data_IF_420318931224
#
_entry.id   IF_420318931224
#
_cell.length_a   1.000
_cell.length_b   1.000
_cell.length_c   1.000
_cell.angle_alpha   90.00
_cell.angle_beta   90.00
_cell.angle_gamma   90.00
#
_symmetry.space_group_name_H-M   'P 1'
#
loop_
_entity.id
_entity.type
_entity.pdbx_description
1 polymer ?
#
# COMPACT_ATOMS: atom_id res chain seq x y z
N UNK A 1 42.69 16.23 36.80
CA UNK A 1 42.47 16.73 35.92
C UNK A 1 41.97 15.42 35.13
N UNK A 2 40.70 15.32 34.77
CA UNK A 2 40.27 14.43 33.59
C UNK A 2 39.53 15.24 32.69
N UNK A 3 40.37 14.49 31.27
CA UNK A 3 39.46 15.14 30.21
C UNK A 3 37.88 15.64 29.95
N UNK A 4 37.67 16.39 29.37
CA UNK A 4 36.40 16.32 29.41
C UNK A 4 36.15 15.97 28.02
N UNK A 5 34.69 14.74 28.01
CA UNK A 5 34.52 13.72 26.61
C UNK A 5 34.38 14.56 25.53
N UNK A 6 34.73 14.82 24.66
CA UNK A 6 34.09 15.46 23.58
C UNK A 6 32.88 14.94 22.91
N UNK A 7 31.79 15.39 22.65
CA UNK A 7 30.45 15.47 22.07
C UNK A 7 30.72 14.57 20.33
N UNK A 8 29.36 13.86 20.42
CA UNK A 8 29.66 12.95 18.78
C UNK A 8 28.73 12.11 18.75
N UNK A 9 27.86 12.38 19.03
CA UNK A 9 26.47 11.81 18.85
C UNK A 9 26.32 12.68 17.62
N UNK A 10 25.78 12.62 16.35
CA UNK A 10 25.54 13.30 15.33
C UNK A 10 23.93 12.16 15.38
N UNK A 11 23.03 13.26 16.03
CA UNK A 11 21.82 13.08 16.19
C UNK A 11 21.32 12.89 14.45
N UNK A 12 21.40 11.65 14.04
CA UNK A 12 20.82 11.58 12.36
C UNK A 12 19.26 11.82 12.81
N UNK A 13 18.32 12.94 12.44
CA UNK A 13 17.30 13.14 12.26
C UNK A 13 16.67 11.93 11.69
N UNK A 14 15.65 11.31 12.55
CA UNK A 14 15.36 10.32 11.93
C UNK A 14 14.21 10.63 10.11
N UNK A 15 14.62 9.72 9.78
CA UNK A 15 13.91 9.80 8.48
C UNK A 15 12.84 8.68 8.22
N UNK A 16 12.14 8.50 7.36
CA UNK A 16 11.07 7.86 7.24
C UNK A 16 10.58 7.75 5.65
N UNK A 17 10.03 6.69 5.32
CA UNK A 17 9.12 6.19 4.02
C UNK A 17 7.92 6.13 4.47
N UNK A 18 6.92 6.60 3.19
CA UNK A 18 5.78 5.80 3.67
C UNK A 18 5.25 4.74 2.39
N UNK A 19 4.80 4.12 2.72
CA UNK A 19 5.00 2.88 1.99
C UNK A 19 3.17 2.27 2.04
N UNK A 20 2.45 2.34 1.14
CA UNK A 20 0.87 2.21 0.43
C UNK A 20 1.11 0.46 -0.04
N UNK A 21 -0.17 -0.07 -0.05
CA UNK A 21 -0.07 -1.38 -0.13
C UNK A 21 -1.54 -1.42 -0.85
N UNK A 22 -2.03 -1.54 -1.96
CA UNK A 22 -3.88 -2.11 -2.64
C UNK A 22 -3.21 -3.53 -3.02
N UNK A 23 -4.39 -4.30 -3.07
CA UNK A 23 -3.99 -5.63 -3.51
C UNK A 23 -4.95 -5.51 -4.77
N UNK A 24 -4.93 -6.00 -6.23
CA UNK A 24 -5.58 -6.14 -7.42
C UNK A 24 -5.63 -7.52 -7.60
N UNK A 25 -6.52 -7.67 -7.42
CA UNK A 25 -7.33 -9.20 -7.50
C UNK A 25 -6.11 -9.91 -7.19
N UNK A 26 -5.46 -10.23 -6.14
CA UNK A 26 -4.39 -11.08 -5.65
C UNK A 26 -5.13 -12.30 -5.50
N UNK A 27 -4.64 -13.75 -6.04
CA UNK A 27 -5.32 -14.82 -5.17
C UNK A 27 -4.51 -15.05 -4.08
N UNK A 28 -5.34 -15.69 -3.19
CA UNK A 28 -4.53 -16.27 -1.56
C UNK A 28 -4.63 -17.53 -1.57
N UNK A 29 -4.15 -17.77 -0.64
CA UNK A 29 -4.03 -19.55 0.15
C UNK A 29 -4.90 -19.30 1.07
N UNK A 30 -5.82 -20.66 1.84
CA UNK A 30 -6.30 -20.58 3.12
C UNK A 30 -7.76 -19.68 3.19
N UNK A 31 -8.15 -19.75 3.79
CA UNK A 31 -9.74 -19.31 4.89
C UNK A 31 -10.10 -17.97 4.54
N UNK A 32 -9.22 -17.30 4.26
CA UNK A 32 -9.74 -15.41 4.20
C UNK A 32 -10.39 -15.37 2.76
N UNK A 33 -10.53 -16.34 1.68
CA UNK A 33 -11.83 -15.77 1.07
C UNK A 33 -12.53 -17.01 1.14
N UNK A 34 -13.84 -16.96 2.31
CA UNK A 34 -14.99 -18.54 2.42
C UNK A 34 -14.95 -18.66 1.10
N UNK A 35 -15.24 -19.80 0.55
CA UNK A 35 -15.87 -20.29 -0.58
C UNK A 35 -15.23 -21.13 -2.02
N UNK A 36 -13.75 -20.54 -1.62
CA UNK A 36 -12.63 -21.61 -2.40
C UNK A 36 -12.09 -22.61 -1.54
N UNK A 37 -12.45 -23.45 -2.42
CA UNK A 37 -11.67 -24.66 -2.16
C UNK A 37 -10.06 -25.02 -2.73
N UNK A 38 -9.71 -24.45 -3.70
CA UNK A 38 -8.59 -24.20 -3.87
C UNK A 38 -8.02 -22.64 -4.79
N UNK A 39 -6.92 -22.57 -5.25
CA UNK A 39 -6.19 -21.35 -5.79
C UNK A 39 -6.85 -20.91 -7.01
N UNK A 40 -6.79 -22.15 -8.05
CA UNK A 40 -7.17 -22.24 -9.71
C UNK A 40 -9.04 -21.59 -9.24
N UNK A 41 -9.85 -22.01 -8.70
CA UNK A 41 -11.23 -21.55 -8.54
C UNK A 41 -11.26 -20.09 -8.20
N UNK A 42 -9.95 -19.60 -6.97
CA UNK A 42 -9.98 -18.41 -6.50
C UNK A 42 -9.94 -17.55 -8.07
N UNK A 43 -9.09 -17.85 -8.78
CA UNK A 43 -7.99 -16.98 -9.81
C UNK A 43 -9.15 -16.56 -10.52
N UNK A 44 -10.20 -18.03 -10.82
CA UNK A 44 -11.11 -17.97 -11.80
C UNK A 44 -12.39 -17.17 -11.75
N UNK A 45 -12.58 -17.08 -10.20
CA UNK A 45 -13.05 -15.93 -9.67
C UNK A 45 -12.91 -14.91 -9.63
N UNK A 46 -11.39 -14.80 -9.45
CA UNK A 46 -11.10 -13.02 -9.05
C UNK A 46 -10.67 -12.52 -10.58
N UNK A 47 -10.22 -14.14 -11.96
CA UNK A 47 -10.12 -12.90 -13.31
C UNK A 47 -11.12 -12.81 -14.08
N UNK A 48 -12.93 -13.00 -13.35
CA UNK A 48 -13.62 -13.44 -14.72
C UNK A 48 -13.98 -11.84 -15.09
N UNK A 49 -14.09 -11.94 -16.12
CA UNK A 49 -13.98 -10.95 -17.14
C UNK A 49 -14.84 -9.42 -16.45
N UNK A 50 -16.35 -9.99 -16.29
CA UNK A 50 -17.38 -8.96 -15.92
C UNK A 50 -16.87 -8.67 -14.44
N UNK A 51 -16.16 -9.10 -13.36
CA UNK A 51 -15.53 -8.85 -12.28
C UNK A 51 -14.33 -7.62 -12.68
N UNK A 52 -13.37 -8.41 -13.31
CA UNK A 52 -12.12 -7.74 -13.95
C UNK A 52 -12.87 -5.68 -14.64
N UNK A 53 -13.67 -5.82 -15.17
CA UNK A 53 -13.69 -4.96 -15.73
C UNK A 53 -14.82 -3.68 -14.39
N UNK A 54 -15.48 -3.99 -13.74
CA UNK A 54 -15.74 -4.13 -12.52
C UNK A 54 -14.65 -3.19 -11.37
N UNK A 55 -13.73 -3.96 -11.11
CA UNK A 55 -12.56 -3.77 -10.44
C UNK A 55 -11.84 -2.24 -11.37
N UNK A 56 -11.91 -3.05 -12.17
CA UNK A 56 -11.04 -1.09 -13.26
C UNK A 56 -11.66 -0.51 -12.80
N UNK A 57 -13.07 -0.26 -13.50
CA UNK A 57 -14.46 1.16 -13.25
C UNK A 57 -14.30 1.35 -12.10
N UNK A 58 -13.73 0.58 -10.60
CA UNK A 58 -13.73 1.54 -9.51
C UNK A 58 -12.63 2.14 -9.30
N UNK A 59 -11.46 1.21 -9.44
CA UNK A 59 -10.03 1.63 -9.50
C UNK A 59 -9.87 3.01 -10.48
N UNK A 60 -10.42 2.78 -11.68
CA UNK A 60 -9.86 4.22 -12.37
C UNK A 60 -10.51 5.40 -12.05
N UNK A 61 -12.07 5.31 -11.19
CA UNK A 61 -12.95 6.27 -10.82
C UNK A 61 -12.76 6.80 -9.53
N UNK A 62 -12.04 6.36 -8.49
CA UNK A 62 -11.68 6.36 -7.01
C UNK A 62 -10.25 6.17 -6.95
N UNK A 63 -9.55 4.64 -6.79
CA UNK A 63 -8.46 4.44 -5.84
C UNK A 63 -7.38 5.05 -6.51
N UNK A 64 -7.37 5.02 -7.94
CA UNK A 64 -6.05 5.49 -9.20
C UNK A 64 -6.08 7.27 -9.08
N UNK A 65 -7.27 7.96 -9.11
CA UNK A 65 -6.90 9.86 -8.87
C UNK A 65 -6.88 10.10 -7.53
N UNK A 66 -7.50 9.05 -6.29
CA UNK A 66 -6.78 9.33 -4.85
C UNK A 66 -5.11 9.26 -4.57
N UNK A 67 -4.33 8.49 -5.77
CA UNK A 67 -3.19 8.12 -5.41
C UNK A 67 -2.14 9.08 -6.21
N UNK A 68 -2.87 9.58 -7.47
CA UNK A 68 -2.23 10.21 -8.44
C UNK A 68 -2.50 11.66 -8.16
N UNK A 69 -3.56 11.81 -7.07
CA UNK A 69 -3.68 13.78 -6.93
C UNK A 69 -3.14 13.86 -5.34
N UNK A 70 -2.27 13.06 -5.03
CA UNK A 70 -1.99 13.80 -3.37
C UNK A 70 -0.91 14.79 -3.65
N UNK A 71 -1.42 15.28 -2.31
CA UNK A 71 -0.69 17.23 -2.41
C UNK A 71 0.42 16.67 -2.23
N UNK A 72 1.05 15.45 -1.42
CA UNK A 72 2.39 15.31 -1.48
C UNK A 72 2.75 14.02 -2.02
N UNK A 73 3.73 13.92 -2.71
CA UNK A 73 4.01 12.87 -3.91
C UNK A 73 5.00 11.65 -3.39
N UNK A 74 5.17 12.53 -2.29
CA UNK A 74 6.67 11.88 -1.56
C UNK A 74 6.37 10.71 -0.74
N UNK A 75 5.61 9.46 -1.47
CA UNK A 75 5.46 7.85 -1.12
C UNK A 75 5.08 6.78 -2.52
N UNK A 76 5.48 5.66 -1.76
CA UNK A 76 4.91 4.78 -2.69
C UNK A 76 3.65 3.93 -2.13
N UNK A 77 3.01 3.72 -3.35
CA UNK A 77 2.04 2.97 -3.54
C UNK A 77 2.15 1.07 -4.16
N UNK A 78 2.61 0.12 -3.51
CA UNK A 78 2.82 -1.21 -4.18
C UNK A 78 1.06 -1.46 -4.68
N UNK A 79 1.13 -2.09 -5.46
CA UNK A 79 -0.25 -2.29 -6.40
C UNK A 79 0.47 -3.86 -6.91
N UNK A 80 -0.42 -4.75 -5.40
CA UNK A 80 0.00 -6.51 -5.73
C UNK A 80 -1.13 -7.05 -6.55
N UNK A 81 -0.50 -7.53 -7.48
CA UNK A 81 -1.23 -8.39 -8.35
C UNK A 81 -1.21 -9.81 -8.80
N UNK A 82 -1.73 -10.36 -8.75
CA UNK A 82 -1.68 -12.12 -8.94
C UNK A 82 -0.92 -12.53 -10.18
N UNK A 83 0.41 -13.29 -10.29
CA UNK A 83 1.09 -13.95 -11.38
C UNK A 83 -0.08 -13.95 -12.38
N UNK A 84 -0.87 -15.16 -11.90
CA UNK A 84 -1.90 -15.57 -12.93
C UNK A 84 -2.74 -14.60 -13.49
N UNK A 85 -3.01 -13.86 -13.74
CA UNK A 85 -3.78 -12.83 -13.97
C UNK A 85 -3.37 -12.51 -15.93
N UNK A 86 -4.38 -12.49 -16.61
CA UNK A 86 -4.56 -12.91 -17.45
C UNK A 86 -3.58 -11.23 -18.44
N UNK A 87 -2.68 -11.47 -19.24
CA UNK A 87 -1.42 -10.42 -19.70
C UNK A 87 -2.38 -9.28 -20.15
N UNK A 88 -3.34 -9.65 -21.00
CA UNK A 88 -4.38 -8.15 -21.05
C UNK A 88 -4.49 -6.95 -20.46
N UNK A 89 -4.87 -7.99 -18.67
CA UNK A 89 -5.24 -7.34 -17.95
C UNK A 89 -3.80 -6.27 -17.28
N UNK A 90 -3.38 -7.23 -17.20
CA UNK A 90 -1.47 -6.80 -16.66
C UNK A 90 -1.47 -5.58 -17.40
N UNK A 91 -1.53 -5.86 -18.78
CA UNK A 91 -0.94 -4.43 -19.62
C UNK A 91 -1.75 -3.59 -19.33
N UNK A 92 -3.41 -3.33 -19.08
CA UNK A 92 -4.02 -2.31 -19.02
C UNK A 92 -3.42 -1.88 -17.41
N UNK A 93 -3.50 -2.82 -16.88
CA UNK A 93 -2.96 -2.03 -15.24
C UNK A 93 -1.68 -1.29 -15.51
N UNK A 94 -0.23 -1.89 -16.34
CA UNK A 94 0.74 -1.11 -16.55
C UNK A 94 0.47 0.17 -17.44
N UNK A 95 -0.42 -0.01 -18.33
CA UNK A 95 -0.59 1.47 -18.95
C UNK A 95 -1.61 2.57 -18.02
N UNK A 96 -2.35 1.93 -17.09
CA UNK A 96 -3.42 3.24 -16.03
C UNK A 96 -2.36 3.59 -15.35
N UNK A 97 -1.42 3.12 -14.94
CA UNK A 97 -0.50 2.99 -14.12
C UNK A 97 1.17 3.98 -14.30
N UNK A 98 1.44 3.91 -15.61
CA UNK A 98 2.68 4.16 -16.28
C UNK A 98 3.28 5.81 -15.82
N UNK A 99 2.09 6.59 -15.62
CA UNK A 99 2.18 8.31 -15.52
C UNK A 99 2.29 8.79 -14.73
N UNK A 100 2.39 7.56 -13.19
CA UNK A 100 2.04 8.10 -11.53
C UNK A 100 3.39 7.07 -10.79
N UNK A 101 4.37 8.23 -10.62
CA UNK A 101 5.40 7.72 -10.13
C UNK A 101 5.15 7.11 -8.63
N UNK A 102 4.08 6.93 -8.23
CA UNK A 102 4.03 6.68 -6.82
C UNK A 102 3.98 5.42 -6.42
N UNK A 103 3.14 4.70 -7.86
CA UNK A 103 2.60 3.09 -7.65
C UNK A 103 3.64 2.61 -8.55
N UNK A 104 3.78 1.58 -8.03
CA UNK A 104 4.85 0.16 -8.14
C UNK A 104 4.24 -0.93 -8.56
N UNK A 105 4.13 -2.04 -9.63
CA UNK A 105 2.99 -2.98 -9.62
C UNK A 105 4.00 -4.10 -8.96
N UNK A 106 3.72 -4.92 -8.55
CA UNK A 106 4.76 -5.98 -8.22
C UNK A 106 3.11 -7.68 -8.48
N UNK A 107 3.86 -8.25 -8.94
CA UNK A 107 3.21 -9.80 -9.61
C UNK A 107 3.48 -10.41 -8.54
N UNK A 108 3.11 -11.39 -7.79
CA UNK A 108 3.51 -12.40 -6.79
C UNK A 108 2.34 -13.71 -6.87
N UNK A 109 3.00 -14.57 -6.42
CA UNK A 109 2.73 -15.77 -6.50
C UNK A 109 1.56 -16.10 -5.51
N UNK A 110 0.42 -17.17 -5.59
CA UNK A 110 -0.54 -16.79 -4.60
C UNK A 110 0.05 -17.21 -3.43
N UNK A 111 -0.25 -16.51 -1.63
CA UNK A 111 0.68 -16.62 -0.84
C UNK A 111 -0.87 -16.63 0.01
N UNK A 112 -0.38 -17.22 1.16
CA UNK A 112 -1.19 -16.87 2.46
C UNK A 112 -1.70 -15.32 2.68
N UNK A 113 -3.06 -14.92 2.85
CA UNK A 113 -3.15 -13.29 2.70
C UNK A 113 -2.97 -12.54 3.64
N UNK A 114 -2.16 -12.72 4.71
CA UNK A 114 -1.45 -11.55 5.61
C UNK A 114 0.19 -11.60 5.04
N UNK A 115 0.43 -12.77 4.75
CA UNK A 115 1.96 -13.02 5.20
C UNK A 115 2.31 -12.69 3.07
N UNK A 116 1.49 -12.66 2.24
CA UNK A 116 1.64 -11.84 0.91
C UNK A 116 1.83 -10.44 1.17
N UNK A 117 0.54 -9.56 2.02
CA UNK A 117 0.69 -8.46 2.23
C UNK A 117 2.10 -7.84 2.90
N UNK A 118 2.52 -8.79 4.12
CA UNK A 118 3.41 -8.14 4.72
C UNK A 118 4.74 -8.36 4.01
N UNK A 119 4.75 -9.42 3.65
CA UNK A 119 6.34 -9.81 2.75
C UNK A 119 5.99 -8.63 1.45
N UNK A 120 5.50 -8.08 0.90
CA UNK A 120 5.51 -7.16 -0.41
C UNK A 120 5.72 -5.88 0.80
N UNK A 121 5.01 -5.72 1.29
CA UNK A 121 5.80 -4.36 2.18
C UNK A 121 7.13 -4.60 3.01
N UNK A 122 7.38 -5.62 3.43
CA UNK A 122 8.88 -5.71 4.23
C UNK A 122 9.43 -5.91 2.90
N UNK A 123 9.97 -6.56 1.64
CA UNK A 123 10.30 -6.75 0.68
C UNK A 123 11.17 -4.92 -0.37
N UNK A 124 9.86 -4.36 0.08
CA UNK A 124 10.41 -3.53 -0.85
C UNK A 124 11.31 -2.43 -0.04
N UNK A 125 12.48 -1.57 -0.61
CA UNK A 125 13.39 -1.56 -0.54
C UNK A 125 13.82 -0.36 1.08
N UNK A 126 14.42 -0.13 2.15
CA UNK A 126 14.56 0.91 2.88
C UNK A 126 15.05 1.60 2.63
N UNK A 127 15.82 1.80 1.56
CA UNK A 127 16.17 2.98 0.69
C UNK A 127 17.21 3.88 2.23
N UNK A 128 18.00 3.30 3.44
CA UNK A 128 18.55 4.30 4.47
C UNK A 128 17.52 4.96 5.53
N UNK A 129 16.14 4.55 4.97
CA UNK A 129 15.04 5.42 6.12
C UNK A 129 15.45 4.87 7.29
N UNK A 130 15.28 5.46 8.42
CA UNK A 130 15.12 5.10 9.88
C UNK A 130 14.34 4.02 10.18
N UNK A 131 13.44 5.09 10.02
CA UNK A 131 11.73 4.43 10.46
C UNK A 131 10.55 4.31 8.73
N UNK A 132 9.54 3.26 8.49
CA UNK A 132 8.54 3.44 7.75
C UNK A 132 7.44 3.19 8.47
N UNK A 133 6.00 4.07 7.46
CA UNK A 133 4.98 4.24 7.94
C UNK A 133 4.51 3.39 6.52
N UNK A 134 3.66 2.65 7.19
CA UNK A 134 2.58 1.61 6.48
C UNK A 134 0.97 1.96 6.05
N UNK A 135 0.47 2.10 4.69
CA UNK A 135 -1.17 1.52 5.19
C UNK A 135 -1.66 1.03 3.90
N UNK A 136 -2.66 0.39 4.33
CA UNK A 136 -3.74 -0.79 3.09
C UNK A 136 -5.02 0.32 2.71
N UNK A 137 -5.76 -0.17 1.65
CA UNK A 137 -7.13 -0.10 1.52
C UNK A 137 -7.19 -0.63 -0.03
N UNK A 138 -8.61 -1.26 -0.47
CA UNK A 138 -8.77 -1.93 -0.95
C UNK A 138 -8.95 -0.46 -2.71
N UNK A 139 -8.71 -1.51 -3.81
CA UNK A 139 -8.44 -1.03 -5.15
C UNK A 139 -9.95 -0.40 -5.60
N UNK A 140 -11.05 -0.41 -4.60
CA UNK A 140 -12.08 -0.01 -5.05
C UNK A 140 -12.57 1.44 -3.98
N UNK A 141 -11.55 1.55 -3.04
CA UNK A 141 -11.50 2.83 -1.95
C UNK A 141 -10.77 3.97 -2.34
N UNK A 142 -11.12 4.98 -1.97
CA UNK A 142 -9.94 6.20 -2.34
C UNK A 142 -9.54 7.13 -1.07
N UNK A 143 -8.68 7.43 -1.10
CA UNK A 143 -7.53 8.07 0.27
C UNK A 143 -8.22 9.56 -0.08
N UNK A 144 -7.91 10.65 0.79
CA UNK A 144 -8.00 11.71 0.68
C UNK A 144 -6.69 12.51 0.22
N UNK A 145 -7.20 13.98 -0.38
CA UNK A 145 -6.10 14.43 -0.98
C UNK A 145 -4.70 14.95 -0.57
N UNK A 146 -5.26 15.10 1.16
CA UNK A 146 -3.70 15.66 2.16
C UNK A 146 -3.51 14.07 2.84
N UNK A 147 -3.92 12.81 2.82
CA UNK A 147 -3.30 12.18 3.37
C UNK A 147 -2.15 11.89 3.27
N UNK A 148 -0.93 11.37 2.32
CA UNK A 148 0.22 11.67 2.69
C UNK A 148 0.79 12.98 3.17
N UNK A 149 0.09 13.84 3.12
CA UNK A 149 0.80 15.54 3.53
C UNK A 149 0.78 15.29 5.30
N UNK A 150 -0.65 14.73 5.79
CA UNK A 150 -0.62 14.68 7.12
C UNK A 150 -0.24 13.41 7.77
N UNK A 151 0.08 12.59 6.90
CA UNK A 151 1.35 11.11 7.49
C UNK A 151 3.13 12.15 7.45
N UNK A 152 3.23 12.64 6.93
CA UNK A 152 4.23 13.74 6.91
C UNK A 152 4.27 14.26 7.92
N UNK A 153 3.29 15.02 8.46
CA UNK A 153 3.21 16.23 9.25
C UNK A 153 3.37 15.33 10.82
N UNK A 154 2.79 14.11 11.08
CA UNK A 154 2.31 13.28 12.35
C UNK A 154 3.89 12.62 12.06
N UNK A 155 4.30 12.22 11.58
CA UNK A 155 5.48 10.98 11.97
C UNK A 155 6.66 11.75 12.50
N UNK A 156 7.24 13.13 12.79
CA UNK A 156 8.44 13.35 13.60
C UNK A 156 8.08 13.30 15.15
N UNK A 157 6.54 13.87 15.12
CA UNK A 157 6.31 13.50 16.57
C UNK A 157 5.67 12.53 17.32
N UNK A 158 5.66 11.37 16.03
CA UNK A 158 5.47 10.13 16.69
C UNK A 158 6.76 9.38 16.88
N UNK A 159 7.95 9.27 15.97
CA UNK A 159 8.90 8.59 16.09
C UNK A 159 9.40 9.42 17.56
N UNK A 160 9.67 10.94 17.80
CA UNK A 160 9.99 11.43 19.03
C UNK A 160 9.11 10.43 20.32
N UNK A 161 8.20 10.43 20.61
CA UNK A 161 7.39 9.62 21.15
C UNK A 161 7.88 7.99 21.88
N UNK A 162 7.28 7.39 20.51
CA UNK A 162 7.81 6.08 20.66
C UNK A 162 9.27 5.11 20.62
N UNK A 163 10.15 6.50 20.09
CA UNK A 163 11.30 6.10 19.92
C UNK A 163 11.45 4.79 18.75
N UNK A 164 12.16 3.92 18.86
CA UNK A 164 12.74 3.07 17.24
C UNK A 164 12.05 2.03 17.06
N UNK A 165 11.87 1.93 18.45
CA UNK A 165 11.84 -0.07 18.81
C UNK A 165 9.66 -0.14 19.20
N UNK A 166 9.09 0.77 19.25
CA UNK A 166 7.58 0.68 19.70
C UNK A 166 6.88 0.90 18.14
N UNK A 167 5.99 0.64 17.41
CA UNK A 167 5.11 0.16 16.47
C UNK A 167 4.26 1.55 16.81
N UNK A 168 3.97 2.14 16.38
CA UNK A 168 2.62 3.24 16.32
C UNK A 168 1.33 2.59 15.34
N UNK A 169 0.23 2.58 15.85
CA UNK A 169 -0.88 2.65 15.13
C UNK A 169 -1.71 4.27 14.68
N UNK A 170 -1.54 4.66 13.76
CA UNK A 170 -2.62 6.27 13.63
C UNK A 170 -4.15 5.42 12.96
N UNK A 171 -4.90 6.15 13.41
CA UNK A 171 -6.02 6.16 13.31
C UNK A 171 -6.97 7.34 12.55
N UNK A 172 -7.61 6.99 11.36
CA UNK A 172 -8.10 8.11 10.55
C UNK A 172 -9.67 7.97 11.27
N UNK A 173 -10.23 8.29 11.55
CA UNK A 173 -11.85 8.34 12.26
C UNK A 173 -12.77 9.16 11.48
N UNK A 174 -12.91 9.68 10.19
CA UNK A 174 -12.75 10.18 9.47
C UNK A 174 -13.14 9.34 7.75
N UNK A 175 -14.39 9.17 7.28
CA UNK A 175 -14.83 8.80 6.07
C UNK A 175 -15.95 9.07 5.47
N UNK A 176 -15.66 8.49 4.31
CA UNK A 176 -17.68 8.58 3.65
C UNK A 176 -17.96 7.43 2.44
N UNK A 177 -18.77 6.73 2.72
CA UNK A 177 -19.34 5.50 2.13
C UNK A 177 -20.09 6.07 0.98
N UNK A 178 -20.15 5.50 -0.07
CA UNK A 178 -20.68 5.63 -1.77
C UNK A 178 -21.38 4.63 -1.79
N UNK A 179 -22.85 4.85 -1.10
CA UNK A 179 -23.99 3.88 -2.02
C UNK A 179 -24.34 4.10 -3.23
N UNK A 180 -24.40 3.29 -4.29
CA UNK A 180 -25.07 3.13 -5.40
C UNK A 180 -26.41 2.39 -5.38
N UNK A 181 -27.20 3.74 -5.04
CA UNK A 181 -28.62 3.17 -5.64
C UNK A 181 -28.82 2.90 -6.66
N UNK A 182 -29.80 2.01 -6.70
CA UNK A 182 -30.37 1.31 -8.34
C UNK A 182 -31.43 2.10 -8.74
#
# INVERSE_FOLDING_TARGET
MSAPRQCGDILVTPSFQIVGLVRFSFATIGSFYPGFDTVEDMERFLFDPARLHRRFALFEAFCLPSLRYQTNPDFTCILLVGQGMPTVWKDRLYGLTADVPAIRLVEAAPQHHYSGIKNTLLDHPGDGHSHRITFRFDDDDALDSDFIALLHSYAPRLIDLSGADIPVVLSHNKGLYVERKN
#
